data_IF_760895465785
#
_entry.id   IF_760895465785
#
_cell.length_a   1.000
_cell.length_b   1.000
_cell.length_c   1.000
_cell.angle_alpha   90.00
_cell.angle_beta   90.00
_cell.angle_gamma   90.00
#
_symmetry.space_group_name_H-M   'P 1'
#
loop_
_entity.id
_entity.type
_entity.pdbx_description
1 polymer ?
#
# COMPACT_ATOMS: atom_id res chain seq x y z
N UNK A 1 2.34 22.51 -13.51
CA UNK A 1 3.00 21.39 -13.04
C UNK A 1 2.33 20.86 -11.69
N UNK A 2 1.88 19.30 -11.15
CA UNK A 2 1.63 18.93 -9.89
C UNK A 2 2.32 19.03 -9.15
N UNK A 3 2.28 20.06 -7.59
CA UNK A 3 2.85 20.33 -6.72
C UNK A 3 2.41 19.14 -5.54
N UNK A 4 1.80 18.54 -5.66
CA UNK A 4 1.70 17.92 -4.44
C UNK A 4 2.71 16.49 -3.85
N UNK A 5 2.35 16.02 -3.09
CA UNK A 5 3.72 14.80 -2.44
C UNK A 5 3.21 13.66 -3.40
N UNK A 6 5.05 13.44 -3.46
CA UNK A 6 5.27 11.98 -3.16
C UNK A 6 4.50 10.94 -3.03
N UNK A 7 3.17 9.96 -3.91
CA UNK A 7 3.15 8.50 -2.93
C UNK A 7 3.68 7.50 -2.95
N UNK A 8 3.82 6.91 -1.72
CA UNK A 8 4.93 5.70 -2.27
C UNK A 8 3.78 5.12 -1.61
N UNK A 9 3.46 3.90 -2.17
CA UNK A 9 2.54 2.84 -2.30
C UNK A 9 3.46 2.00 -0.95
N UNK A 10 3.32 1.57 -0.11
CA UNK A 10 3.63 0.75 0.84
C UNK A 10 2.87 -0.73 1.17
N UNK A 11 3.12 -1.65 1.29
CA UNK A 11 3.18 -3.15 2.11
C UNK A 11 3.92 -3.74 3.38
N UNK A 12 5.47 -2.75 3.21
CA UNK A 12 6.24 -3.53 4.40
C UNK A 12 7.12 -4.58 3.80
N UNK A 13 6.46 -4.91 2.18
CA UNK A 13 7.68 -6.15 1.79
C UNK A 13 9.21 -5.42 1.37
N UNK A 14 10.33 -6.44 1.06
CA UNK A 14 11.94 -5.88 1.17
C UNK A 14 11.81 -4.94 -0.43
N UNK A 15 11.05 -5.20 -0.92
CA UNK A 15 11.22 -3.88 -2.06
C UNK A 15 9.70 -3.14 -2.33
N UNK A 16 9.26 -3.27 -1.40
CA UNK A 16 8.38 -1.68 -1.07
C UNK A 16 9.76 -0.84 -0.25
N UNK A 17 10.07 -1.51 0.82
CA UNK A 17 11.25 -0.92 1.71
C UNK A 17 12.49 -0.27 0.58
N UNK A 18 12.67 -1.24 -0.17
CA UNK A 18 13.78 -0.36 -1.24
C UNK A 18 13.17 0.53 -2.49
N UNK A 19 12.03 0.50 -3.02
CA UNK A 19 11.50 1.62 -3.79
C UNK A 19 11.17 2.47 -3.12
N UNK A 20 11.24 2.80 -2.08
CA UNK A 20 11.19 3.80 -0.78
C UNK A 20 12.57 4.30 -0.80
N UNK A 21 13.32 3.60 0.03
CA UNK A 21 15.08 3.91 -0.32
C UNK A 21 15.40 4.79 -1.57
N UNK A 22 15.23 4.15 -2.91
CA UNK A 22 16.12 4.28 -4.28
C UNK A 22 15.20 5.98 -4.73
N UNK A 23 13.64 5.83 -4.16
CA UNK A 23 13.12 7.51 -4.62
C UNK A 23 13.41 7.81 -3.67
N UNK A 24 14.66 7.90 -2.85
CA UNK A 24 15.08 9.16 -1.92
C UNK A 24 15.94 10.07 -2.79
N UNK A 25 16.54 8.53 -3.43
CA UNK A 25 18.18 9.11 -4.14
C UNK A 25 17.67 10.06 -5.16
N UNK A 26 16.21 9.92 -5.90
CA UNK A 26 16.23 10.47 -6.95
C UNK A 26 15.36 11.30 -6.65
N UNK A 27 14.42 11.48 -5.80
CA UNK A 27 12.89 12.53 -5.18
C UNK A 27 13.05 13.39 -4.55
N UNK A 28 14.05 12.73 -3.57
CA UNK A 28 14.16 13.94 -2.64
C UNK A 28 14.89 15.30 -2.38
N UNK A 29 15.10 16.01 -1.87
CA UNK A 29 14.07 16.51 -0.77
C UNK A 29 12.67 16.22 -1.61
N UNK A 30 11.44 15.84 -0.70
CA UNK A 30 10.84 16.28 -0.97
C UNK A 30 9.57 16.15 -0.13
N UNK A 31 7.89 16.62 -0.10
CA UNK A 31 6.81 16.04 0.74
C UNK A 31 6.58 14.62 0.10
N UNK A 32 5.97 13.67 1.08
CA UNK A 32 5.91 12.27 1.16
C UNK A 32 4.88 11.74 1.39
N UNK A 33 3.85 10.67 1.01
CA UNK A 33 2.77 10.44 2.32
C UNK A 33 3.08 9.09 1.29
N UNK A 34 3.41 8.66 2.70
CA UNK A 34 3.40 6.55 2.84
C UNK A 34 2.47 6.14 2.65
N UNK A 35 1.74 5.46 2.09
CA UNK A 35 0.47 5.12 1.89
C UNK A 35 0.04 3.58 1.72
N UNK A 36 -0.30 2.90 2.79
CA UNK A 36 -0.85 1.70 3.17
C UNK A 36 -2.41 1.37 2.86
N UNK A 37 -2.37 1.10 1.92
CA UNK A 37 -3.88 0.58 1.82
C UNK A 37 -4.67 -0.77 2.50
N UNK A 38 -5.46 -0.72 2.92
CA UNK A 38 -6.84 -1.97 3.15
C UNK A 38 -7.80 -1.77 3.27
N UNK A 39 -8.61 -3.61 3.27
CA UNK A 39 -9.70 -3.43 2.83
C UNK A 39 -10.32 -3.31 4.72
N UNK A 40 -11.13 -2.39 4.43
CA UNK A 40 -12.34 -2.04 5.44
C UNK A 40 -13.52 -3.07 5.37
N UNK A 41 -13.77 -3.71 6.80
CA UNK A 41 -14.95 -4.51 6.47
C UNK A 41 -14.22 -6.29 5.79
N UNK A 42 -12.68 -6.24 6.06
CA UNK A 42 -12.36 -7.86 5.38
C UNK A 42 -12.69 -8.73 6.39
N UNK A 43 -12.56 -8.67 7.85
CA UNK A 43 -13.16 -9.52 9.02
C UNK A 43 -13.84 -9.70 9.15
N UNK A 44 -14.77 -8.45 9.29
CA UNK A 44 -15.87 -8.47 9.48
C UNK A 44 -16.64 -9.65 8.39
N UNK A 45 -16.66 -9.40 7.15
CA UNK A 45 -16.95 -10.16 5.35
C UNK A 45 -16.64 -11.68 5.96
N UNK A 46 -15.54 -11.89 6.40
CA UNK A 46 -14.54 -13.13 6.48
C UNK A 46 -15.25 -13.89 7.90
N UNK A 47 -15.75 -13.28 8.46
CA UNK A 47 -15.78 -13.70 10.19
C UNK A 47 -17.41 -14.02 10.26
N UNK A 48 -18.46 -12.74 9.89
CA UNK A 48 -19.77 -12.69 10.09
C UNK A 48 -20.42 -13.26 8.53
N UNK A 49 -19.90 -12.84 7.55
CA UNK A 49 -20.48 -12.85 6.48
C UNK A 49 -21.01 -14.44 5.79
N UNK A 50 -20.14 -15.33 6.80
CA UNK A 50 -20.76 -16.80 6.38
C UNK A 50 -21.66 -17.22 6.96
N UNK A 51 -21.75 -16.59 8.32
CA UNK A 51 -23.11 -16.98 9.28
C UNK A 51 -24.35 -16.33 8.31
N UNK A 52 -23.96 -14.72 8.27
CA UNK A 52 -25.15 -14.58 7.75
C UNK A 52 -25.73 -15.44 6.24
N UNK A 53 -24.80 -15.47 5.51
CA UNK A 53 -25.27 -16.50 4.21
C UNK A 53 -25.97 -17.75 4.43
N UNK A 54 -25.55 -18.05 5.37
CA UNK A 54 -25.77 -19.43 5.90
C UNK A 54 -27.18 -19.09 7.11
N UNK A 55 -28.16 -17.94 7.17
CA UNK A 55 -29.10 -17.86 7.95
C UNK A 55 -28.94 -18.31 9.52
N UNK A 56 -27.69 -18.57 9.63
CA UNK A 56 -27.17 -18.35 11.20
C UNK A 56 -27.48 -17.37 12.12
N UNK A 57 -28.03 -17.13 13.21
CA UNK A 57 -28.47 -15.76 13.64
C UNK A 57 -26.80 -15.06 14.22
N UNK A 58 -26.75 -14.47 13.87
CA UNK A 58 -25.63 -13.81 14.60
C UNK A 58 -26.07 -12.86 15.80
N UNK A 59 -24.63 -13.41 17.12
CA UNK A 59 -24.98 -12.81 18.27
C UNK A 59 -24.01 -11.57 18.27
N UNK A 60 -24.35 -11.02 19.55
CA UNK A 60 -23.52 -9.77 19.71
C UNK A 60 -21.92 -9.93 19.90
N UNK A 61 -21.88 -11.44 20.70
CA UNK A 61 -20.16 -11.76 20.83
C UNK A 61 -19.62 -11.90 19.35
N UNK A 62 -20.28 -12.52 18.43
CA UNK A 62 -19.34 -12.55 16.96
C UNK A 62 -19.07 -11.48 16.20
N UNK A 63 -20.00 -10.18 16.63
CA UNK A 63 -20.07 -9.09 15.84
C UNK A 63 -18.73 -8.46 16.87
N UNK A 64 -18.73 -8.35 17.86
CA UNK A 64 -17.70 -7.75 18.91
C UNK A 64 -16.56 -8.81 18.76
N UNK A 65 -16.43 -9.56 18.21
CA UNK A 65 -15.26 -10.06 17.82
C UNK A 65 -14.30 -9.95 17.02
N UNK A 66 -15.84 -9.82 15.64
CA UNK A 66 -15.01 -9.57 14.02
C UNK A 66 -14.62 -7.91 14.66
N UNK A 67 -15.30 -6.99 15.41
CA UNK A 67 -14.86 -5.81 15.90
C UNK A 67 -13.71 -5.36 16.43
N UNK A 68 -13.22 -6.05 17.03
CA UNK A 68 -11.69 -6.13 18.16
C UNK A 68 -10.89 -6.68 16.99
N UNK A 69 -10.87 -7.38 16.16
CA UNK A 69 -9.93 -8.09 14.86
C UNK A 69 -9.68 -7.13 13.96
N UNK A 70 -11.38 -6.46 13.50
CA UNK A 70 -10.50 -5.18 12.78
C UNK A 70 -9.66 -3.80 12.86
N UNK A 71 -10.09 -4.03 14.59
CA UNK A 71 -9.09 -2.59 15.49
C UNK A 71 -7.86 -2.98 15.56
N UNK A 72 -7.70 -4.48 15.56
CA UNK A 72 -6.45 -4.74 15.84
C UNK A 72 -5.37 -4.37 14.05
N UNK A 73 -6.01 -5.18 12.95
CA UNK A 73 -5.21 -4.61 11.59
C UNK A 73 -5.56 -3.47 11.58
N UNK A 74 -6.32 -2.54 11.72
CA UNK A 74 -6.01 -1.10 11.23
C UNK A 74 -4.97 -0.65 12.08
N UNK A 75 -5.43 -0.78 13.88
CA UNK A 75 -3.58 -0.60 14.33
C UNK A 75 -2.15 -1.03 13.68
N UNK A 76 -2.26 -2.53 13.23
CA UNK A 76 -1.39 -2.91 12.60
C UNK A 76 -1.30 -2.08 11.27
N UNK A 77 -2.15 -1.64 10.47
CA UNK A 77 -1.61 -1.03 9.09
C UNK A 77 -1.64 0.74 9.90
N UNK A 78 -1.68 1.14 11.05
CA UNK A 78 -1.05 2.61 10.81
C UNK A 78 0.58 1.91 11.40
N UNK A 79 0.78 1.30 12.19
CA UNK A 79 2.16 0.77 12.69
C UNK A 79 3.16 0.90 10.91
N UNK A 80 2.39 -0.06 10.60
CA UNK A 80 3.74 -0.16 8.83
C UNK A 80 3.39 1.01 8.46
N UNK A 81 2.23 1.82 8.48
CA UNK A 81 2.75 3.50 7.41
C UNK A 81 3.20 3.97 8.31
N UNK A 82 3.70 4.70 9.80
CA UNK A 82 4.46 4.73 10.52
C UNK A 82 5.80 4.79 10.67
N UNK A 83 6.27 2.91 10.29
CA UNK A 83 7.24 2.67 9.85
C UNK A 83 8.35 2.56 8.58
N UNK A 84 6.72 2.69 7.77
CA UNK A 84 7.59 3.24 6.19
C UNK A 84 7.49 4.68 6.43
N UNK A 85 7.16 5.78 6.80
CA UNK A 85 7.61 7.19 7.09
C UNK A 85 8.77 7.26 7.62
N UNK A 86 8.80 6.83 8.60
CA UNK A 86 10.54 6.58 9.43
C UNK A 86 10.95 6.70 8.28
N UNK A 87 11.16 5.36 7.55
CA UNK A 87 12.23 4.74 6.28
C UNK A 87 12.19 6.25 5.05
N UNK A 88 11.20 6.32 5.17
CA UNK A 88 11.60 7.80 4.52
C UNK A 88 11.92 9.13 4.46
N UNK A 89 11.52 9.00 5.55
CA UNK A 89 12.25 10.05 6.28
C UNK A 89 14.26 10.07 6.34
N UNK A 90 14.47 8.91 6.98
CA UNK A 90 15.36 8.43 6.82
C UNK A 90 16.20 8.96 5.28
N UNK A 91 15.09 8.63 4.52
CA UNK A 91 15.35 8.03 3.04
C UNK A 91 15.97 9.76 2.45
N UNK A 92 15.35 10.99 3.47
CA UNK A 92 15.77 12.11 2.81
C UNK A 92 14.21 12.88 2.43
N UNK A 93 13.27 12.35 2.23
CA UNK A 93 11.48 12.94 2.46
C UNK A 93 11.52 14.06 3.63
N UNK A 94 10.30 14.37 3.47
CA UNK A 94 9.78 15.55 4.24
C UNK A 94 8.33 14.25 4.56
N UNK A 95 8.25 13.18 5.33
CA UNK A 95 7.24 12.27 4.87
C UNK A 95 6.54 12.03 5.83
N UNK A 96 4.89 11.28 5.68
CA UNK A 96 4.12 10.89 7.06
C UNK A 96 3.22 9.81 6.46
N UNK A 97 2.84 8.76 7.03
CA UNK A 97 2.29 7.35 7.27
C UNK A 97 1.02 7.99 6.81
N UNK A 98 -0.07 7.24 5.89
CA UNK A 98 -1.26 7.18 5.66
C UNK A 98 -1.90 5.82 5.38
N UNK A 99 -2.55 5.73 6.45
CA UNK A 99 -3.81 4.62 6.15
C UNK A 99 -5.01 5.18 4.89
N UNK A 100 -5.13 4.20 3.96
CA UNK A 100 -6.45 4.34 3.48
C UNK A 100 -7.35 2.94 2.89
N UNK A 101 -8.84 3.21 2.95
CA UNK A 101 -9.00 2.20 2.87
C UNK A 101 -9.25 2.61 1.09
N UNK A 102 -9.05 1.18 1.21
CA UNK A 102 -9.20 0.68 -0.48
C UNK A 102 -10.78 1.15 -1.38
N UNK A 103 -10.73 1.38 -2.14
CA UNK A 103 -12.03 1.38 -3.33
C UNK A 103 -12.26 0.39 -3.65
N UNK A 104 -12.15 -0.07 -4.99
CA UNK A 104 -12.14 -1.49 -5.57
C UNK A 104 -10.79 -2.54 -5.37
N UNK A 105 -9.87 -1.63 -5.39
CA UNK A 105 -8.65 -2.25 -5.23
C UNK A 105 -7.56 -1.14 -4.98
N UNK A 106 -6.31 -1.50 -4.46
CA UNK A 106 -5.11 -1.06 -4.20
C UNK A 106 -4.88 -0.18 -5.43
N UNK A 107 -4.57 -0.50 -6.87
CA UNK A 107 -4.29 0.23 -7.53
C UNK A 107 -5.31 1.33 -7.81
N UNK A 108 -6.50 1.03 -7.85
CA UNK A 108 -7.67 2.50 -8.11
C UNK A 108 -7.47 3.12 -7.04
N UNK A 109 -7.63 2.52 -5.88
CA UNK A 109 -7.05 3.48 -4.35
C UNK A 109 -6.04 4.68 -4.69
N UNK A 110 -4.75 4.03 -4.94
CA UNK A 110 -3.16 4.62 -5.35
C UNK A 110 -4.23 5.54 -6.37
N UNK A 111 -4.69 5.25 -7.59
CA UNK A 111 -4.71 6.28 -8.67
C UNK A 111 -5.56 7.28 -8.17
N UNK A 112 -6.86 7.15 -7.52
CA UNK A 112 -7.74 7.87 -6.30
C UNK A 112 -6.93 9.42 -5.91
N UNK A 113 -6.21 8.41 -5.21
CA UNK A 113 -5.49 9.41 -4.20
C UNK A 113 -4.23 10.63 -4.41
N UNK A 114 -3.59 9.88 -5.47
CA UNK A 114 -2.53 10.38 -6.04
C UNK A 114 -3.42 11.65 -7.29
N UNK A 115 -4.74 11.80 -7.47
CA UNK A 115 -5.61 12.51 -8.02
C UNK A 115 -6.09 14.27 -6.75
N UNK A 116 -6.31 13.14 -6.00
CA UNK A 116 -7.11 13.89 -4.84
C UNK A 116 -6.05 14.75 -4.46
N UNK A 117 -4.57 14.26 -4.02
CA UNK A 117 -3.73 14.71 -3.79
C UNK A 117 -2.61 15.59 -4.77
N UNK A 118 -2.86 15.32 -5.65
CA UNK A 118 -1.98 16.28 -7.30
C UNK A 118 -0.83 15.65 -7.25
N UNK A 119 -0.70 14.63 -6.78
CA UNK A 119 0.96 13.95 -6.90
C UNK A 119 1.59 14.06 -8.02
N UNK A 120 2.67 14.40 -8.16
CA UNK A 120 3.68 14.79 -9.47
C UNK A 120 4.36 12.99 -9.90
N UNK A 121 4.10 11.99 -8.95
CA UNK A 121 4.67 10.86 -9.31
C UNK A 121 4.11 9.72 -8.14
N UNK A 122 3.57 8.20 -8.26
CA UNK A 122 3.39 7.35 -7.63
C UNK A 122 4.61 6.17 -7.83
N UNK A 123 5.12 6.10 -6.46
CA UNK A 123 6.15 4.93 -6.40
C UNK A 123 5.99 3.78 -5.65
N UNK A 124 6.06 2.83 -6.18
CA UNK A 124 5.68 1.42 -6.01
C UNK A 124 6.82 0.28 -6.29
N UNK A 125 7.20 -0.41 -4.91
CA UNK A 125 7.74 -1.98 -5.39
C UNK A 125 7.24 -3.03 -6.35
N UNK A 126 8.09 -3.15 -6.78
CA UNK A 126 7.58 -4.96 -7.61
C UNK A 126 8.40 -5.96 -7.08
N UNK A 127 7.16 -7.14 -6.63
CA UNK A 127 7.68 -8.13 -6.18
C UNK A 127 6.30 -9.31 -6.41
N UNK A 128 6.87 -10.49 -6.23
CA UNK A 128 6.23 -11.86 -7.21
C UNK A 128 5.38 -12.42 -5.38
N UNK A 129 4.26 -12.63 -5.54
CA UNK A 129 3.49 -13.66 -4.42
C UNK A 129 4.21 -15.08 -4.58
N UNK A 130 4.27 -15.32 -5.78
CA UNK A 130 5.02 -17.03 -5.78
C UNK A 130 6.43 -16.97 -6.84
N UNK A 131 6.93 -18.46 -6.54
CA UNK A 131 8.77 -17.91 -7.48
C UNK A 131 8.70 -18.84 -8.58
N UNK A 132 7.79 -18.12 -9.96
CA UNK A 132 7.74 -18.87 -10.56
C UNK A 132 7.84 -18.00 -12.16
N UNK A 133 9.10 -17.89 -12.78
CA UNK A 133 9.24 -17.17 -14.07
C UNK A 133 10.00 -15.72 -13.94
N UNK A 134 10.96 -15.50 -14.42
CA UNK A 134 12.01 -14.32 -14.31
C UNK A 134 11.35 -13.01 -14.81
N UNK A 135 10.62 -12.60 -15.07
CA UNK A 135 10.25 -11.51 -15.56
C UNK A 135 8.66 -10.87 -15.42
N UNK A 136 7.86 -11.31 -14.15
CA UNK A 136 6.39 -11.06 -13.96
C UNK A 136 6.74 -10.16 -13.24
N UNK A 137 6.05 -8.60 -13.42
CA UNK A 137 6.05 -7.20 -12.45
C UNK A 137 4.61 -7.62 -11.53
N UNK A 138 4.34 -7.19 -10.22
CA UNK A 138 3.78 -6.95 -9.72
C UNK A 138 2.14 -6.70 -10.10
N UNK A 139 1.32 -7.58 -9.98
CA UNK A 139 -0.31 -7.25 -10.61
C UNK A 139 -0.89 -5.49 -10.69
N UNK A 140 -0.36 -4.82 -9.00
CA UNK A 140 -0.93 -3.36 -8.45
C UNK A 140 0.80 -2.83 -9.80
N UNK A 141 1.13 -3.12 -9.70
CA UNK A 141 2.20 -1.99 -10.76
C UNK A 141 1.96 -2.30 -12.01
N UNK A 142 1.57 -2.94 -12.83
CA UNK A 142 0.85 -3.55 -13.78
C UNK A 142 0.04 -2.91 -14.41
N UNK A 143 -1.15 -2.55 -13.46
CA UNK A 143 -2.22 -2.09 -13.61
C UNK A 143 -2.01 -0.04 -13.60
N UNK A 144 -1.37 -0.11 -12.28
CA UNK A 144 -0.89 1.03 -12.19
C UNK A 144 -0.09 1.93 -13.85
N UNK A 145 0.54 1.10 -14.27
CA UNK A 145 1.50 1.79 -14.95
C UNK A 145 0.61 1.77 -16.93
N UNK A 146 -0.87 0.49 -16.40
CA UNK A 146 -1.37 0.89 -17.71
C UNK A 146 -2.11 2.13 -17.77
N UNK A 147 -2.78 2.86 -16.42
CA UNK A 147 -3.95 3.53 -15.99
C UNK A 147 -3.71 5.28 -15.79
N UNK A 148 -2.67 4.76 -15.38
CA UNK A 148 -1.67 6.34 -14.53
C UNK A 148 -1.72 7.17 -15.69
N UNK A 149 -2.07 8.33 -15.26
CA UNK A 149 -2.36 9.71 -16.30
C UNK A 149 -0.85 10.45 -16.01
N UNK A 150 -0.13 9.69 -14.86
CA UNK A 150 0.93 10.38 -14.67
C UNK A 150 2.35 9.34 -14.28
N UNK A 151 3.51 9.47 -14.07
CA UNK A 151 4.47 9.17 -13.70
C UNK A 151 4.65 8.27 -12.81
N UNK A 152 5.11 6.75 -12.78
CA UNK A 152 4.92 6.07 -11.61
C UNK A 152 6.46 5.49 -11.67
N UNK A 153 7.16 5.50 -10.93
CA UNK A 153 8.21 4.59 -10.92
C UNK A 153 7.85 3.57 -10.04
N UNK A 154 8.67 2.29 -10.49
CA UNK A 154 8.50 1.06 -10.30
C UNK A 154 10.02 0.26 -9.89
N UNK A 155 10.19 0.32 -8.97
CA UNK A 155 11.40 -0.65 -8.09
C UNK A 155 11.57 -2.07 -8.41
N UNK A 156 12.19 -2.47 -9.09
CA UNK A 156 12.21 -4.25 -9.00
C UNK A 156 13.31 -4.67 -7.91
N UNK A 157 12.93 -5.67 -7.76
CA UNK A 157 13.81 -6.36 -6.58
C UNK A 157 14.87 -6.79 -8.05
N UNK A 158 16.08 -5.84 -7.51
CA UNK A 158 17.46 -6.83 -7.98
C UNK A 158 17.78 -7.96 -7.59
N UNK A 159 18.60 -8.37 -8.92
CA UNK A 159 19.26 -9.47 -8.29
C UNK A 159 20.44 -9.35 -7.34
N UNK A 160 20.66 -9.93 -6.28
CA UNK A 160 21.94 -9.79 -5.14
C UNK A 160 23.17 -10.53 -6.11
N UNK A 161 23.53 -9.54 -6.50
CA UNK A 161 25.46 -10.15 -7.08
C UNK A 161 26.06 -10.27 -5.68
N UNK A 162 26.08 -11.33 -5.95
CA UNK A 162 27.19 -11.71 -4.27
C UNK A 162 28.36 -11.98 -5.59
N UNK A 163 29.27 -10.88 -4.84
CA UNK A 163 30.51 -11.66 -5.17
C UNK A 163 31.23 -12.28 -4.65
#
# INVERSE_FOLDING_TARGET
MRSGPVLIGFDGTPAAERALREAGELLAPRHALVVVVMEIGRVFAATVGPLMTASIPVTETEIRTAMEYEKEALQAARRLAEKGAAMAQEAGFDAQGLVVADDASVPATLLRLAEERDAPVLVLGAHRHSALSELLMGSTARELLKRADRPVLVVREGEVKTD
#
